data_IF_616669949595
#
_entry.id   IF_616669949595
#
_cell.length_a   1.000
_cell.length_b   1.000
_cell.length_c   1.000
_cell.angle_alpha   90.00
_cell.angle_beta   90.00
_cell.angle_gamma   90.00
#
_symmetry.space_group_name_H-M   'P 1'
#
loop_
_entity.id
_entity.type
_entity.pdbx_description
1 polymer ?
#
# COMPACT_ATOMS: atom_id res chain seq x y z
N UNK A 1 23.22 -0.62 0.42
CA UNK A 1 21.69 0.04 0.67
C UNK A 1 21.47 1.34 1.08
N UNK A 2 22.24 2.14 1.56
CA UNK A 2 22.18 3.16 2.23
C UNK A 2 22.50 4.32 0.87
N UNK A 3 22.22 4.08 -0.36
CA UNK A 3 22.55 5.05 -1.52
C UNK A 3 21.21 5.57 -2.45
N UNK A 4 20.36 4.48 -2.69
CA UNK A 4 19.21 4.86 -3.60
C UNK A 4 18.42 6.07 -3.41
N UNK A 5 17.63 5.61 -2.32
CA UNK A 5 16.40 7.06 -1.63
C UNK A 5 17.12 8.13 -2.08
N UNK A 6 16.14 9.48 -2.28
CA UNK A 6 17.10 10.60 -2.48
C UNK A 6 17.25 11.44 -0.71
N UNK A 7 18.26 12.26 -0.60
CA UNK A 7 18.58 12.73 0.44
C UNK A 7 17.69 13.96 0.98
N UNK A 8 16.85 14.32 0.25
CA UNK A 8 15.46 14.95 1.06
C UNK A 8 14.66 14.04 1.86
N UNK A 9 14.05 13.00 1.39
CA UNK A 9 13.14 11.83 1.53
C UNK A 9 13.82 11.32 2.87
N UNK A 10 15.25 10.80 3.34
CA UNK A 10 15.90 10.19 3.86
C UNK A 10 15.98 11.61 5.37
N UNK A 11 15.73 12.75 5.23
CA UNK A 11 15.72 13.80 6.24
C UNK A 11 14.05 14.51 6.71
N UNK A 12 13.10 13.79 6.02
CA UNK A 12 11.52 14.07 6.11
C UNK A 12 11.52 14.02 7.41
N UNK A 13 10.87 15.17 7.87
CA UNK A 13 9.77 14.02 9.64
C UNK A 13 8.49 13.05 9.62
N UNK A 14 8.37 12.97 8.22
CA UNK A 14 7.02 11.54 8.66
C UNK A 14 8.31 10.34 8.21
N UNK A 15 9.73 10.33 8.12
CA UNK A 15 10.07 9.32 7.96
C UNK A 15 10.18 8.53 9.73
N UNK A 16 10.41 9.24 10.89
CA UNK A 16 10.50 9.06 12.32
C UNK A 16 8.87 7.88 12.57
N UNK A 17 7.66 8.57 11.84
CA UNK A 17 6.50 8.47 12.07
C UNK A 17 6.09 7.22 11.22
N UNK A 18 6.50 6.95 9.90
CA UNK A 18 6.63 5.58 9.32
C UNK A 18 7.49 4.66 10.35
N UNK A 19 8.37 4.80 10.63
CA UNK A 19 9.72 4.05 11.60
C UNK A 19 8.75 3.73 12.65
N UNK A 20 8.12 4.64 13.30
CA UNK A 20 7.35 4.11 14.70
C UNK A 20 6.22 3.30 14.49
N UNK A 21 5.42 3.55 13.48
CA UNK A 21 4.09 2.94 12.98
C UNK A 21 4.54 1.34 12.77
N UNK A 22 6.17 1.03 11.91
CA UNK A 22 6.47 -0.20 11.64
C UNK A 22 7.38 -0.77 13.02
N UNK A 23 7.94 -0.25 13.42
CA UNK A 23 9.10 -0.74 14.44
C UNK A 23 9.63 -1.71 13.79
N UNK A 24 9.85 -2.89 14.53
CA UNK A 24 10.36 -3.90 14.42
C UNK A 24 10.46 -5.14 13.21
N UNK A 25 9.24 -4.60 12.54
CA UNK A 25 7.99 -5.69 11.92
C UNK A 25 8.90 -5.52 10.17
N UNK A 26 8.21 -6.38 10.16
CA UNK A 26 8.44 -6.54 8.11
C UNK A 26 7.24 -6.39 7.55
N UNK A 27 7.26 -5.60 6.56
CA UNK A 27 6.20 -4.77 6.25
C UNK A 27 5.79 -4.95 4.39
N UNK A 28 5.06 -5.13 3.64
CA UNK A 28 4.60 -4.77 2.55
C UNK A 28 3.96 -4.10 2.64
N UNK A 29 4.41 -2.91 1.42
CA UNK A 29 3.87 -1.87 0.73
C UNK A 29 3.33 -1.83 -0.62
N UNK A 30 1.96 -1.38 -0.37
CA UNK A 30 1.07 -1.39 -1.73
C UNK A 30 1.48 -0.36 -2.65
N UNK A 31 2.52 -0.45 -3.86
CA UNK A 31 2.50 -0.07 -4.93
C UNK A 31 1.89 -0.15 -6.01
N UNK A 32 0.47 1.05 -6.72
CA UNK A 32 0.16 1.00 -7.67
C UNK A 32 1.38 1.96 -8.88
N UNK A 33 1.94 2.35 -8.82
CA UNK A 33 2.98 3.29 -9.82
C UNK A 33 2.38 4.57 -9.59
N UNK A 34 1.59 4.87 -8.65
CA UNK A 34 0.76 6.51 -8.40
C UNK A 34 1.93 6.87 -7.57
N UNK A 35 1.80 8.20 -7.76
CA UNK A 35 3.13 9.44 -6.72
C UNK A 35 2.79 8.71 -5.24
N UNK A 36 1.68 8.78 -4.86
CA UNK A 36 1.41 8.66 -3.66
C UNK A 36 2.01 7.32 -2.70
N UNK A 37 1.73 6.23 -4.05
CA UNK A 37 2.18 4.68 -3.36
C UNK A 37 4.09 4.83 -3.70
N UNK A 38 4.73 5.04 -4.52
CA UNK A 38 5.89 5.86 -4.79
C UNK A 38 6.48 6.53 -3.47
N UNK A 39 5.50 7.59 -2.91
CA UNK A 39 5.99 8.39 -1.85
C UNK A 39 5.99 7.82 -0.82
N UNK A 40 5.27 6.96 -0.58
CA UNK A 40 4.73 5.92 0.40
C UNK A 40 6.02 4.86 0.85
N UNK A 41 6.78 3.98 -0.65
CA UNK A 41 7.61 3.14 -0.77
C UNK A 41 8.98 4.08 -0.60
N UNK A 42 9.41 5.05 -1.19
CA UNK A 42 10.11 5.80 -0.54
C UNK A 42 10.65 5.95 0.85
N UNK A 43 9.44 6.20 1.39
CA UNK A 43 9.43 7.32 2.99
C UNK A 43 10.30 5.69 3.65
N UNK A 44 8.95 4.14 3.90
CA UNK A 44 9.75 3.23 3.77
C UNK A 44 10.98 2.68 3.71
N UNK A 45 11.43 2.91 2.39
CA UNK A 45 12.90 2.49 2.74
C UNK A 45 13.84 3.69 3.50
N UNK A 46 13.29 4.69 3.11
CA UNK A 46 14.06 5.51 4.18
C UNK A 46 14.18 5.29 5.51
N UNK A 47 13.00 4.84 6.45
CA UNK A 47 12.44 4.33 7.56
C UNK A 47 13.94 3.45 8.19
N UNK A 48 13.41 2.16 6.86
CA UNK A 48 14.43 0.98 7.13
C UNK A 48 15.83 1.49 7.11
N UNK A 49 16.12 2.75 6.36
CA UNK A 49 17.66 2.62 5.96
C UNK A 49 18.40 3.46 7.42
N UNK A 50 17.32 3.83 8.68
CA UNK A 50 17.99 4.65 9.67
C UNK A 50 18.50 3.48 10.59
N UNK A 51 20.26 3.74 11.11
CA UNK A 51 20.80 2.81 12.18
C UNK A 51 19.82 2.27 13.04
N UNK A 52 18.49 2.90 13.93
CA UNK A 52 18.17 2.95 14.61
C UNK A 52 16.75 1.90 13.90
N UNK A 53 16.28 1.48 13.16
CA UNK A 53 15.63 0.66 12.52
C UNK A 53 16.26 -0.86 12.27
N UNK A 54 15.15 -1.71 12.68
CA UNK A 54 15.16 -3.32 12.50
C UNK A 54 13.80 -3.75 11.25
N UNK A 55 12.87 -3.01 11.04
CA UNK A 55 11.98 -2.98 9.98
C UNK A 55 12.17 -3.38 8.32
N UNK A 56 11.61 -4.23 8.08
CA UNK A 56 12.22 -4.78 6.27
C UNK A 56 11.06 -4.59 5.79
N UNK A 57 11.60 -3.81 4.26
CA UNK A 57 10.79 -3.43 3.59
C UNK A 57 10.42 -4.34 2.28
N UNK A 58 9.39 -4.45 1.67
CA UNK A 58 8.84 -5.77 0.64
C UNK A 58 8.03 -4.19 -0.28
N UNK A 59 7.89 -4.57 -1.59
CA UNK A 59 6.81 -3.97 -2.01
C UNK A 59 5.58 -5.06 -2.72
N UNK A 60 4.58 -4.92 -2.54
CA UNK A 60 3.63 -5.20 -3.53
C UNK A 60 3.53 -4.84 -4.45
N UNK A 61 3.20 -5.07 -5.61
CA UNK A 61 1.89 -4.61 -7.10
C UNK A 61 0.68 -5.21 -7.76
N UNK A 62 -0.12 -4.93 -7.48
CA UNK A 62 -1.46 -5.86 -8.35
C UNK A 62 -1.87 -5.22 -9.60
N UNK A 63 -1.82 -6.52 -10.65
CA UNK A 63 -2.18 -6.09 -11.90
C UNK A 63 -3.73 -6.57 -11.62
N UNK A 64 -4.63 -5.14 -11.91
CA UNK A 64 -5.90 -5.61 -11.56
C UNK A 64 -6.70 -6.46 -13.03
N UNK A 65 -5.77 -6.64 -14.10
CA UNK A 65 -5.89 -7.18 -15.25
C UNK A 65 -7.25 -6.61 -16.43
N UNK A 66 -7.53 -5.02 -15.87
CA UNK A 66 -8.68 -4.14 -16.63
C UNK A 66 -8.38 -3.25 -17.61
N UNK A 67 -6.67 -3.21 -18.45
CA UNK A 67 -6.47 -2.75 -19.27
C UNK A 67 -4.88 -2.62 -19.53
N UNK A 68 -4.52 -2.19 -20.68
CA UNK A 68 -2.85 -1.90 -21.44
C UNK A 68 -2.31 -0.88 -20.59
N UNK A 69 -2.53 -0.21 -19.70
CA UNK A 69 -2.70 0.71 -18.61
C UNK A 69 -1.68 -0.09 -17.54
N UNK A 70 -2.46 -1.19 -17.11
CA UNK A 70 -1.90 -1.99 -15.95
C UNK A 70 -0.92 -2.65 -16.57
N UNK A 71 -0.33 -2.89 -17.83
CA UNK A 71 1.19 -3.92 -18.19
C UNK A 71 2.14 -2.68 -17.83
N UNK A 72 1.54 -1.31 -18.36
CA UNK A 72 2.68 -0.23 -18.08
C UNK A 72 3.19 -0.08 -16.50
N UNK A 73 2.20 0.10 -15.69
CA UNK A 73 2.25 0.23 -14.14
C UNK A 73 3.11 -0.93 -13.99
N UNK A 74 2.79 -2.00 -14.24
CA UNK A 74 3.68 -3.03 -13.98
C UNK A 74 5.21 -3.21 -14.09
N UNK A 75 5.20 -2.19 -15.61
CA UNK A 75 7.08 -2.35 -15.85
C UNK A 75 7.56 -1.06 -15.34
N UNK A 76 6.24 -0.39 -14.87
CA UNK A 76 7.38 0.82 -13.93
C UNK A 76 7.81 0.73 -12.83
N UNK A 77 6.76 -0.02 -12.17
CA UNK A 77 7.10 -0.75 -10.66
C UNK A 77 8.04 -1.67 -10.93
N UNK A 78 8.42 -2.47 -11.73
CA UNK A 78 9.27 -3.00 -11.71
C UNK A 78 10.61 -2.14 -12.03
N UNK A 79 10.80 -1.79 -12.55
CA UNK A 79 11.98 -0.84 -13.05
C UNK A 79 12.58 -0.02 -11.62
N UNK A 80 11.48 0.74 -10.96
CA UNK A 80 11.28 1.30 -9.78
C UNK A 80 11.87 0.69 -8.83
N UNK A 81 11.40 -0.27 -8.60
CA UNK A 81 11.81 -1.43 -7.51
C UNK A 81 13.30 -2.30 -7.87
N UNK A 82 13.72 -2.36 -8.81
CA UNK A 82 15.03 -2.72 -9.39
C UNK A 82 15.75 -1.86 -9.30
N UNK A 83 15.41 -0.46 -9.40
CA UNK A 83 16.63 0.43 -9.04
C UNK A 83 16.89 0.43 -7.60
N UNK A 84 15.56 0.85 -6.84
CA UNK A 84 15.33 0.89 -5.58
C UNK A 84 16.36 -0.19 -4.65
N UNK A 85 16.44 -0.98 -5.33
CA UNK A 85 16.92 -2.58 -4.79
C UNK A 85 16.07 -3.18 -3.65
N UNK A 86 14.89 -2.90 -3.96
CA UNK A 86 13.52 -3.75 -3.03
C UNK A 86 13.40 -4.88 -3.19
N UNK A 87 12.70 -5.69 -3.24
CA UNK A 87 12.05 -6.93 -3.00
C UNK A 87 10.85 -6.42 -3.59
N UNK A 88 10.18 -7.14 -4.88
CA UNK A 88 8.85 -6.46 -5.40
C UNK A 88 8.42 -7.90 -5.57
N UNK A 89 6.79 -7.99 -4.65
CA UNK A 89 5.98 -9.40 -5.15
C UNK A 89 4.48 -8.96 -6.20
N UNK A 90 4.78 -9.30 -7.81
CA UNK A 90 3.29 -9.22 -8.18
C UNK A 90 2.25 -10.11 -7.89
N UNK A 91 0.95 -9.92 -8.02
CA UNK A 91 0.09 -10.83 -7.77
C UNK A 91 -1.01 -10.30 -8.95
N UNK A 92 -1.71 -11.01 -10.35
CA UNK A 92 -2.57 -10.63 -11.00
C UNK A 92 -4.02 -11.04 -10.40
N UNK A 93 -4.81 -10.13 -10.40
CA UNK A 93 -6.51 -10.12 -9.72
C UNK A 93 -7.29 -10.43 -10.73
N UNK A 94 -8.08 -10.92 -10.43
CA UNK A 94 -9.57 -11.10 -11.42
C UNK A 94 -10.55 -10.54 -10.21
N UNK A 95 -10.98 -8.98 -11.10
CA UNK A 95 -11.95 -8.19 -10.17
C UNK A 95 -13.41 -8.58 -10.66
N UNK A 96 -14.22 -8.81 -9.42
CA UNK A 96 -15.12 -9.22 -9.77
C UNK A 96 -16.34 -7.71 -8.91
N UNK A 97 -17.26 -7.50 -9.29
CA UNK A 97 -18.31 -6.47 -9.00
C UNK A 97 -18.90 -7.32 -7.26
N UNK A 98 -18.37 -6.59 -6.07
CA UNK A 98 -18.77 -6.41 -5.03
C UNK A 98 -20.10 -5.66 -4.64
N UNK A 99 -21.51 -6.10 -4.53
CA UNK A 99 -22.54 -4.99 -4.07
C UNK A 99 -23.04 -4.20 -5.30
N UNK A 100 -22.99 -4.81 -6.92
CA UNK A 100 -22.85 -3.92 -7.61
C UNK A 100 -21.38 -2.86 -8.17
N UNK A 101 -20.63 -2.68 -7.07
CA UNK A 101 -19.63 -1.63 -7.65
C UNK A 101 -18.01 -2.84 -8.03
N UNK A 102 -17.78 -1.79 -8.72
CA UNK A 102 -16.48 -2.79 -9.07
C UNK A 102 -15.41 -2.07 -8.74
N UNK A 103 -15.44 -0.95 -8.36
CA UNK A 103 -13.80 -0.54 -7.00
C UNK A 103 -14.32 -1.19 -5.79
N UNK A 104 -15.13 -1.33 -4.72
CA UNK A 104 -15.31 -2.05 -3.99
C UNK A 104 -15.14 -3.99 -4.07
N UNK A 105 -15.48 -4.25 -5.23
CA UNK A 105 -14.46 -5.58 -5.27
C UNK A 105 -13.10 -5.28 -5.84
N UNK A 106 -12.60 -4.42 -6.62
CA UNK A 106 -11.26 -4.11 -7.20
C UNK A 106 -10.19 -3.70 -5.23
N UNK A 107 -10.85 -3.10 -4.59
CA UNK A 107 -10.31 -3.29 -3.39
C UNK A 107 -10.77 -4.32 -2.29
N UNK A 108 -11.35 -4.71 -2.11
CA UNK A 108 -11.04 -6.30 -1.61
C UNK A 108 -10.41 -7.10 -2.01
N UNK A 109 -9.93 -7.52 -3.71
CA UNK A 109 -8.94 -8.22 -4.38
C UNK A 109 -7.73 -7.91 -3.78
N UNK A 110 -7.71 -6.27 -4.02
CA UNK A 110 -6.14 -5.63 -3.52
C UNK A 110 -6.10 -6.11 -2.30
N UNK A 111 -6.93 -5.81 -1.09
CA UNK A 111 -6.57 -6.33 0.44
C UNK A 111 -6.26 -7.62 0.40
N UNK A 112 -6.98 -8.77 -0.31
CA UNK A 112 -6.68 -9.95 -0.16
C UNK A 112 -5.29 -10.55 -1.20
N UNK A 113 -4.82 -9.70 -2.08
CA UNK A 113 -3.58 -10.30 -2.19
C UNK A 113 -2.46 -9.34 -1.97
N UNK A 114 -2.37 -8.55 -0.93
CA UNK A 114 -1.69 -7.67 -0.44
C UNK A 114 -1.38 -9.34 0.96
N UNK A 115 -2.73 -9.68 1.42
CA UNK A 115 -2.44 -10.47 2.10
C UNK A 115 -1.94 -11.34 2.38
N UNK A 116 -2.29 -11.96 1.09
CA UNK A 116 -1.11 -13.29 0.56
C UNK A 116 0.04 -13.29 0.43
N UNK A 117 0.37 -11.66 -0.19
CA UNK A 117 1.82 -10.98 -0.03
C UNK A 117 2.57 -11.10 1.60
N UNK A 118 2.09 -10.51 1.81
CA UNK A 118 2.21 -10.17 2.98
C UNK A 118 2.20 -11.71 4.27
N UNK A 119 1.54 -12.88 4.16
CA UNK A 119 1.64 -13.92 4.18
C UNK A 119 2.95 -14.89 3.99
N UNK A 120 2.98 -14.44 2.39
CA UNK A 120 3.87 -15.41 1.58
C UNK A 120 5.82 -14.70 1.80
N UNK A 121 5.49 -13.81 2.85
CA UNK A 121 7.39 -13.41 3.52
C UNK A 121 7.38 -13.25 4.73
N UNK A 122 6.37 -13.67 5.52
CA UNK A 122 5.97 -13.31 7.29
C UNK A 122 5.76 -11.87 7.85
N UNK A 123 5.52 -11.21 6.88
CA UNK A 123 5.22 -9.87 7.50
C UNK A 123 3.92 -9.77 7.98
N UNK A 124 4.27 -8.91 8.97
CA UNK A 124 3.16 -8.42 10.08
C UNK A 124 1.91 -7.44 9.73
N UNK A 125 2.55 -6.39 8.32
CA UNK A 125 2.10 -5.01 8.22
C UNK A 125 1.97 -5.04 6.62
N UNK A 126 0.98 -4.82 6.53
CA UNK A 126 0.45 -4.04 4.90
C UNK A 126 0.15 -2.49 5.25
N UNK A 127 0.59 -2.24 4.11
CA UNK A 127 1.27 -0.02 4.43
C UNK A 127 0.60 0.16 2.93
N UNK A 128 -0.62 1.09 2.75
CA UNK A 128 -1.33 1.02 1.67
C UNK A 128 -1.38 2.72 1.48
N UNK A 129 -0.71 3.58 0.50
CA UNK A 129 -0.98 5.07 0.33
C UNK A 129 -2.69 5.33 0.00
N UNK A 130 -2.78 6.45 1.23
CA UNK A 130 -4.34 6.53 0.31
C UNK A 130 -4.70 6.95 -1.23
N UNK A 131 -5.36 6.08 -1.51
CA UNK A 131 -5.98 6.72 -2.48
C UNK A 131 -6.74 7.72 -2.19
N UNK A 132 -6.85 9.17 -2.79
CA UNK A 132 -7.52 10.01 -2.23
C UNK A 132 -9.39 9.75 -3.12
N UNK A 133 -9.28 9.21 -4.24
CA UNK A 133 -10.13 8.50 -4.60
C UNK A 133 -11.10 7.60 -3.92
N UNK A 134 -10.50 6.70 -3.54
CA UNK A 134 -11.01 5.71 -2.56
C UNK A 134 -11.58 6.03 -1.10
N UNK A 135 -10.96 7.90 -0.75
CA UNK A 135 -11.53 8.12 0.23
C UNK A 135 -13.42 9.19 -0.03
N UNK A 136 -13.23 9.40 -1.33
CA UNK A 136 -13.68 10.24 -1.70
C UNK A 136 -15.09 9.17 -2.32
N UNK A 137 -14.94 8.22 -2.82
CA UNK A 137 -16.13 7.15 -3.31
C UNK A 137 -16.24 6.44 -2.18
N UNK A 138 -15.93 6.25 -1.31
CA UNK A 138 -16.72 5.32 0.40
C UNK A 138 -17.46 6.96 0.78
N UNK A 139 -17.20 8.47 0.56
CA UNK A 139 -17.54 9.04 1.04
C UNK A 139 -18.97 9.29 0.68
N UNK A 140 -18.81 9.21 -0.50
CA UNK A 140 -20.03 9.14 -1.95
C UNK A 140 -20.67 7.91 -1.97
N UNK A 141 -20.36 7.14 -1.77
CA UNK A 141 -20.90 5.73 -1.88
C UNK A 141 -21.90 5.53 0.08
N UNK A 142 -21.28 6.32 0.74
CA UNK A 142 -21.82 6.81 2.30
C UNK A 142 -23.02 7.53 2.29
N UNK A 143 -22.86 8.78 1.58
CA UNK A 143 -24.41 9.41 1.14
C UNK A 143 -25.17 9.00 0.48
N UNK A 144 -24.81 8.73 -0.57
CA UNK A 144 -25.75 8.31 -1.74
C UNK A 144 -26.75 6.78 -1.14
N UNK A 145 -26.10 6.13 -0.02
CA UNK A 145 -27.03 5.29 0.79
C UNK A 145 -27.62 5.70 2.02
N UNK A 146 -27.86 7.14 2.34
CA UNK A 146 -28.12 7.84 3.44
C UNK A 146 -27.10 7.61 4.79
N UNK A 147 -26.07 7.42 4.79
CA UNK A 147 -25.47 7.38 5.96
C UNK A 147 -25.25 8.83 6.61
N UNK A 148 -25.63 8.59 7.77
CA UNK A 148 -25.00 9.44 8.71
C UNK A 148 -23.78 9.40 9.10
N UNK A 149 -23.28 10.95 9.65
CA UNK A 149 -22.28 11.97 9.40
C UNK A 149 -20.93 10.67 10.13
N UNK A 150 -20.98 10.05 11.15
CA UNK A 150 -19.99 8.62 11.30
C UNK A 150 -19.71 7.92 9.92
N UNK A 151 -20.54 7.91 9.21
CA UNK A 151 -19.89 6.88 7.53
C UNK A 151 -19.34 7.95 6.67
N UNK A 152 -19.23 9.26 6.92
CA UNK A 152 -18.55 10.35 6.85
C UNK A 152 -17.05 10.76 6.80
N UNK A 153 -17.19 9.55 7.73
CA UNK A 153 -15.17 9.59 8.58
C UNK A 153 -14.21 8.86 7.56
N UNK A 154 -14.70 8.54 6.29
CA UNK A 154 -13.97 7.87 5.52
C UNK A 154 -13.09 6.30 5.75
N UNK A 155 -11.66 5.98 5.70
CA UNK A 155 -11.31 5.14 5.97
C UNK A 155 -10.09 5.05 7.69
N UNK A 156 -10.48 4.32 8.18
CA UNK A 156 -9.54 4.19 9.43
C UNK A 156 -7.77 3.76 8.86
N UNK A 157 -7.06 4.41 10.10
CA UNK A 157 -5.70 4.77 9.99
C UNK A 157 -5.44 3.26 9.66
N UNK A 158 -5.66 2.17 10.41
CA UNK A 158 -5.42 0.78 10.74
C UNK A 158 -6.66 0.12 10.56
N UNK A 159 -6.48 -1.48 10.31
CA UNK A 159 -7.05 -2.30 10.58
C UNK A 159 -6.33 -3.90 10.16
N UNK A 160 -6.87 -4.77 10.71
CA UNK A 160 -6.66 -6.19 10.38
C UNK A 160 -7.14 -6.81 9.31
N UNK A 161 -6.43 -7.46 8.32
CA UNK A 161 -6.49 -7.95 7.22
C UNK A 161 -6.90 -9.45 7.55
N UNK A 162 -6.01 -9.97 8.76
CA UNK A 162 -6.40 -11.22 9.25
C UNK A 162 -5.97 -11.32 10.60
N UNK A 163 -5.80 -12.44 11.48
CA UNK A 163 -5.65 -12.70 12.62
C UNK A 163 -4.16 -11.99 12.52
N UNK A 164 -3.18 -11.92 12.31
CA UNK A 164 -1.69 -12.04 12.14
C UNK A 164 -0.84 -10.63 10.89
N UNK A 165 -1.73 -10.07 10.53
CA UNK A 165 -1.54 -8.96 9.66
C UNK A 165 -2.61 -7.93 9.72
N UNK A 166 -1.66 -7.12 10.01
CA UNK A 166 -2.42 -5.62 9.88
C UNK A 166 -2.17 -4.73 8.76
N UNK A 167 -3.58 -4.12 8.24
CA UNK A 167 -3.21 -2.69 7.07
C UNK A 167 -2.77 -1.96 8.04
N UNK A 168 -1.36 -1.02 7.49
CA UNK A 168 -1.96 0.46 7.73
C UNK A 168 -2.22 1.57 6.70
N UNK A 169 -2.37 2.70 7.08
CA UNK A 169 -2.42 3.54 5.69
C UNK A 169 -1.83 4.83 6.52
#
# INVERSE_FOLDING_TARGET
MPSVVPLPVRRHSLVSTVREAYGCNKVVVGVSGGPDSVALLLLSLAAAAQKSSSCTIVAGHIHHGLRGESDNEQTMVEALCDELGVQLLTERVNVSRVQGSLAAGARDARYEALGRMATAVDATYVSVAHHADDQLETMLMALCRGGGIRKLAGMAESRQLTEQIALVR
#
